data_IF_639743856271
#
_entry.id   IF_639743856271
#
_cell.length_a   1.000
_cell.length_b   1.000
_cell.length_c   1.000
_cell.angle_alpha   90.00
_cell.angle_beta   90.00
_cell.angle_gamma   90.00
#
_symmetry.space_group_name_H-M   'P 1'
#
loop_
_entity.id
_entity.type
_entity.pdbx_description
1 polymer ?
#
# COMPACT_ATOMS: atom_id res chain seq x y z
N UNK A 1 50.22 71.08 -19.07
CA UNK A 1 50.31 69.93 -19.26
C UNK A 1 49.29 69.44 -17.53
N UNK A 2 49.19 68.23 -17.84
CA UNK A 2 48.59 67.46 -16.73
C UNK A 2 47.83 68.27 -15.37
N UNK A 3 46.25 68.36 -14.86
CA UNK A 3 45.39 67.60 -14.72
C UNK A 3 45.50 66.42 -14.35
N UNK A 4 44.58 66.12 -13.11
CA UNK A 4 43.35 65.60 -12.55
C UNK A 4 43.87 64.81 -11.45
N UNK A 5 43.28 65.16 -10.04
CA UNK A 5 41.85 64.85 -9.39
C UNK A 5 41.63 63.93 -8.51
N UNK A 6 41.05 63.91 -7.67
CA UNK A 6 41.09 62.30 -6.98
C UNK A 6 39.77 61.47 -7.15
N UNK A 7 39.95 60.23 -7.12
CA UNK A 7 39.05 59.62 -6.27
C UNK A 7 39.07 58.54 -5.48
N UNK A 8 38.37 58.73 -4.38
CA UNK A 8 38.43 57.20 -3.36
C UNK A 8 37.54 56.62 -4.19
N UNK A 9 38.05 54.90 -4.16
CA UNK A 9 37.11 54.09 -4.21
C UNK A 9 37.05 52.92 -3.23
N UNK A 10 35.57 53.29 -2.86
CA UNK A 10 34.84 51.98 -2.26
C UNK A 10 34.31 50.40 -2.89
N UNK A 11 34.96 49.50 -2.28
CA UNK A 11 35.08 48.08 -2.76
C UNK A 11 33.04 48.09 -2.82
N UNK A 12 32.54 47.95 -3.37
CA UNK A 12 31.01 46.91 -3.66
C UNK A 12 31.54 45.35 -3.78
N UNK A 13 31.08 44.86 -2.87
CA UNK A 13 31.17 43.31 -2.98
C UNK A 13 29.53 43.53 -3.48
N UNK A 14 29.13 43.16 -4.70
CA UNK A 14 27.68 42.70 -5.29
C UNK A 14 27.33 41.31 -5.09
N UNK A 15 26.65 41.14 -4.22
CA UNK A 15 26.46 39.60 -4.42
C UNK A 15 25.04 39.47 -5.28
N UNK A 16 25.15 38.74 -6.24
CA UNK A 16 24.27 38.42 -7.34
C UNK A 16 23.11 37.17 -6.45
N UNK A 17 22.19 37.47 -6.10
CA UNK A 17 20.76 36.67 -5.69
C UNK A 17 20.49 36.42 -7.27
N UNK A 18 20.83 35.58 -7.74
CA UNK A 18 19.71 34.88 -8.86
C UNK A 18 18.52 34.30 -8.03
N UNK A 19 17.76 34.94 -8.01
CA UNK A 19 15.98 34.95 -7.56
C UNK A 19 15.35 34.24 -9.05
N UNK A 20 15.47 32.86 -8.98
CA UNK A 20 14.88 32.46 -10.28
C UNK A 20 13.42 32.38 -9.52
N UNK A 21 12.39 33.20 -9.53
CA UNK A 21 10.76 32.60 -9.57
C UNK A 21 10.96 32.17 -10.76
N UNK A 22 10.30 30.39 -11.09
CA UNK A 22 9.32 30.26 -11.90
C UNK A 22 8.17 30.35 -11.29
N UNK A 23 7.67 31.28 -11.53
CA UNK A 23 6.20 31.51 -11.70
C UNK A 23 5.36 31.28 -13.07
N UNK A 24 4.85 30.53 -13.38
CA UNK A 24 3.83 29.67 -14.27
C UNK A 24 3.92 28.57 -15.13
N UNK A 25 3.27 27.95 -15.43
CA UNK A 25 2.42 27.27 -16.62
C UNK A 25 2.15 26.42 -16.10
N UNK A 26 0.55 26.38 -16.08
CA UNK A 26 -0.35 25.12 -15.59
C UNK A 26 -0.48 25.10 -17.32
N UNK A 27 0.09 23.86 -17.88
CA UNK A 27 0.09 23.13 -19.00
C UNK A 27 -0.81 21.53 -18.19
N UNK A 28 -1.26 20.52 -18.74
CA UNK A 28 -2.01 19.52 -18.36
C UNK A 28 -0.67 18.88 -17.42
N UNK A 29 -0.23 18.15 -16.72
CA UNK A 29 1.05 17.64 -15.97
C UNK A 29 1.42 16.60 -16.85
N UNK A 30 2.44 16.48 -17.29
CA UNK A 30 2.88 15.36 -18.29
C UNK A 30 3.27 14.18 -17.75
N UNK A 31 2.24 13.23 -18.49
CA UNK A 31 2.05 12.05 -17.92
C UNK A 31 3.38 11.35 -17.47
N UNK A 32 3.43 10.45 -16.52
CA UNK A 32 4.80 9.81 -16.42
C UNK A 32 5.27 8.99 -17.55
N UNK A 33 6.31 8.66 -17.67
CA UNK A 33 6.52 7.85 -19.12
C UNK A 33 7.66 6.43 -18.80
N UNK A 34 7.06 5.67 -18.78
CA UNK A 34 7.47 4.29 -18.15
C UNK A 34 6.08 3.35 -18.41
N UNK A 35 6.97 1.99 -18.78
CA UNK A 35 5.89 0.65 -19.26
C UNK A 35 5.27 0.57 -18.24
N UNK A 36 4.48 0.89 -17.52
CA UNK A 36 3.27 0.30 -17.04
C UNK A 36 3.18 -1.06 -16.38
N UNK A 37 2.32 -1.53 -17.77
CA UNK A 37 2.65 -3.38 -17.97
C UNK A 37 3.54 -4.19 -17.19
N UNK A 38 4.75 -3.70 -17.84
CA UNK A 38 5.92 -4.18 -17.38
C UNK A 38 6.27 -4.02 -15.67
N UNK A 39 5.76 -3.05 -15.82
CA UNK A 39 6.09 -2.82 -14.28
C UNK A 39 4.84 -3.36 -13.29
N UNK A 40 3.82 -3.86 -13.63
CA UNK A 40 3.04 -4.49 -12.86
C UNK A 40 3.38 -6.10 -12.86
N UNK A 41 3.87 -6.61 -14.30
CA UNK A 41 4.29 -8.08 -14.19
C UNK A 41 5.63 -8.29 -13.65
N UNK A 42 6.50 -7.36 -13.38
CA UNK A 42 7.78 -7.36 -12.27
C UNK A 42 7.29 -7.07 -11.15
N UNK A 43 6.22 -6.57 -10.60
CA UNK A 43 6.01 -6.36 -9.05
C UNK A 43 5.09 -8.05 -9.28
N UNK A 44 4.45 -8.53 -9.52
CA UNK A 44 3.79 -10.15 -9.64
C UNK A 44 4.90 -10.84 -9.47
N UNK A 45 6.21 -10.64 -10.38
CA UNK A 45 6.89 -11.36 -9.98
C UNK A 45 8.08 -11.49 -8.51
N UNK A 46 8.02 -9.94 -8.32
CA UNK A 46 8.96 -10.30 -7.37
C UNK A 46 8.00 -10.58 -6.17
N UNK A 47 6.47 -10.31 -5.82
CA UNK A 47 5.77 -10.56 -4.84
C UNK A 47 5.00 -11.87 -4.59
N UNK A 48 5.73 -12.61 -5.76
CA UNK A 48 5.19 -14.20 -5.83
C UNK A 48 5.99 -14.97 -4.99
N UNK A 49 7.30 -14.48 -4.87
CA UNK A 49 8.37 -15.07 -4.24
C UNK A 49 8.67 -14.93 -2.45
N UNK A 50 7.88 -14.36 -2.10
CA UNK A 50 7.54 -13.60 -0.63
C UNK A 50 7.15 -15.20 0.54
N UNK A 51 8.04 -14.96 1.33
CA UNK A 51 7.88 -15.67 2.61
C UNK A 51 7.16 -14.94 3.47
N UNK A 52 7.76 -13.62 4.02
CA UNK A 52 6.60 -12.86 5.04
C UNK A 52 6.38 -11.37 4.00
N UNK A 53 5.53 -10.94 5.23
CA UNK A 53 5.39 -9.56 4.58
C UNK A 53 5.14 -8.89 5.91
N UNK A 54 4.77 -7.46 6.18
CA UNK A 54 3.82 -6.61 7.06
C UNK A 54 3.12 -5.74 6.29
N UNK A 55 1.81 -5.65 6.31
CA UNK A 55 1.18 -4.60 5.92
C UNK A 55 -0.15 -3.84 6.92
N UNK A 56 -0.59 -2.52 6.42
CA UNK A 56 -1.06 -1.81 7.00
C UNK A 56 -2.26 -2.22 6.37
N UNK A 57 -3.98 -1.69 6.40
CA UNK A 57 -4.65 -1.53 5.79
C UNK A 57 -5.43 -0.19 6.33
N UNK A 58 -6.32 0.40 5.80
CA UNK A 58 -7.54 1.52 6.20
C UNK A 58 -8.18 1.49 4.88
N UNK A 59 -9.33 1.67 6.02
CA UNK A 59 -10.86 1.85 4.51
C UNK A 59 -11.20 2.55 5.03
N UNK A 60 -11.64 3.78 4.17
CA UNK A 60 -12.30 4.97 4.26
C UNK A 60 -13.85 5.19 3.63
N UNK A 61 -14.92 5.88 3.90
CA UNK A 61 -16.12 6.15 3.34
C UNK A 61 -17.25 5.26 3.51
N UNK A 62 -17.97 4.94 3.20
CA UNK A 62 -19.05 4.04 3.47
C UNK A 62 -19.48 2.48 2.62
N UNK A 63 -18.31 1.96 2.56
CA UNK A 63 -17.91 0.91 1.56
C UNK A 63 -18.42 -0.65 2.20
N UNK A 64 -19.04 -1.84 1.94
CA UNK A 64 -18.99 -3.01 2.53
C UNK A 64 -17.84 -3.93 3.24
N UNK A 65 -16.89 -3.11 3.98
CA UNK A 65 -15.66 -3.64 4.37
C UNK A 65 -15.70 -3.44 5.68
N UNK A 66 -15.90 -4.17 6.51
CA UNK A 66 -15.72 -4.80 7.94
C UNK A 66 -14.88 -3.96 8.45
N UNK A 67 -13.79 -4.50 7.92
CA UNK A 67 -12.21 -4.11 8.57
C UNK A 67 -12.22 -2.22 8.27
N UNK A 68 -11.44 -1.31 9.15
CA UNK A 68 -11.85 0.04 9.15
C UNK A 68 -10.32 -0.21 9.07
N UNK A 69 -9.38 -0.68 9.83
CA UNK A 69 -8.13 -0.36 9.75
C UNK A 69 -7.56 -1.40 10.10
N UNK A 70 -5.76 -1.95 9.88
CA UNK A 70 -5.46 -2.95 10.48
C UNK A 70 -3.78 -2.90 10.77
N UNK A 71 -3.31 -3.56 11.36
CA UNK A 71 -1.44 -3.61 11.27
C UNK A 71 -1.24 -5.12 11.06
N UNK A 72 -0.97 -5.82 10.72
CA UNK A 72 -0.62 -7.44 10.22
C UNK A 72 0.46 -7.68 10.03
N UNK A 73 1.68 -8.51 10.23
CA UNK A 73 2.29 -9.65 10.08
C UNK A 73 1.98 -11.24 9.45
N UNK A 74 2.12 -11.45 8.62
CA UNK A 74 1.74 -12.84 7.54
C UNK A 74 3.15 -13.07 7.35
N UNK A 75 3.25 -14.44 7.07
CA UNK A 75 3.70 -15.72 7.03
C UNK A 75 3.07 -16.56 5.53
N UNK A 76 3.91 -16.58 4.57
CA UNK A 76 3.20 -17.22 3.10
C UNK A 76 2.49 -18.74 3.74
N UNK A 77 2.46 -19.57 5.04
CA UNK A 77 2.31 -20.63 5.44
C UNK A 77 0.91 -19.92 6.04
N UNK A 78 0.46 -19.06 6.15
CA UNK A 78 -1.14 -18.39 6.48
C UNK A 78 -0.87 -17.95 8.40
N UNK A 79 0.32 -18.20 8.71
CA UNK A 79 0.57 -17.72 10.51
C UNK A 79 0.67 -16.33 10.00
N UNK A 80 -0.26 -16.07 10.28
CA UNK A 80 -0.17 -14.54 10.92
C UNK A 80 -0.59 -13.67 12.16
N UNK A 81 -0.20 -12.31 12.45
CA UNK A 81 -0.40 -11.75 13.79
C UNK A 81 -0.73 -9.91 13.67
N UNK A 82 -1.35 -9.52 14.84
CA UNK A 82 -1.72 -8.23 14.52
C UNK A 82 -3.02 -7.36 14.79
N UNK A 83 -3.51 -6.44 14.51
CA UNK A 83 -4.49 -5.59 15.67
C UNK A 83 -4.90 -5.63 13.91
N UNK A 84 -6.75 -5.48 14.43
CA UNK A 84 -7.79 -4.87 13.14
C UNK A 84 -8.77 -4.07 13.73
N UNK A 85 -9.20 -2.83 12.84
CA UNK A 85 -10.34 -2.16 13.83
C UNK A 85 -11.39 -2.10 13.11
N UNK A 86 -12.28 -2.86 13.95
CA UNK A 86 -13.54 -3.48 12.91
C UNK A 86 -14.86 -2.52 13.24
N UNK A 87 -15.81 -2.19 12.61
CA UNK A 87 -17.07 -1.68 12.71
C UNK A 87 -18.18 -2.30 13.54
N UNK A 88 -18.10 -2.40 14.38
CA UNK A 88 -19.58 -3.34 15.13
C UNK A 88 -20.59 -2.17 15.51
N UNK A 89 -22.00 -2.07 14.70
CA UNK A 89 -22.98 -1.19 15.66
C UNK A 89 -22.38 -0.09 15.66
N UNK A 90 -22.00 0.49 14.41
CA UNK A 90 -21.38 2.22 15.02
C UNK A 90 -19.63 2.82 15.58
N UNK A 91 -19.44 1.67 15.99
CA UNK A 91 -18.48 1.96 17.21
C UNK A 91 -17.33 0.95 16.34
N UNK A 92 -15.94 1.68 16.29
CA UNK A 92 -14.70 1.16 15.94
C UNK A 92 -14.41 0.22 17.57
N UNK A 93 -13.72 -1.37 17.05
CA UNK A 93 -13.89 -1.89 18.28
C UNK A 93 -12.19 -2.53 17.43
N UNK A 94 -11.10 -2.32 18.29
CA UNK A 94 -9.98 -3.08 17.80
C UNK A 94 -9.91 -4.18 18.63
N UNK A 95 -9.78 -5.06 17.63
CA UNK A 95 -9.45 -6.65 17.85
C UNK A 95 -7.55 -6.96 17.81
N UNK A 96 -7.22 -7.99 18.33
CA UNK A 96 -5.79 -8.73 18.24
C UNK A 96 -6.14 -9.82 17.67
N UNK A 97 -5.78 -10.20 16.59
CA UNK A 97 -5.41 -11.84 16.13
C UNK A 97 -4.35 -12.21 15.93
N UNK A 98 -4.01 -13.54 16.13
CA UNK A 98 -2.81 -14.80 15.99
C UNK A 98 -3.60 -15.60 15.44
N UNK A 99 -3.11 -16.20 14.35
CA UNK A 99 -3.26 -17.19 13.63
C UNK A 99 -2.02 -18.29 12.79
N UNK A 100 -2.18 -19.25 14.12
CA UNK A 100 -0.90 -19.91 14.26
C UNK A 100 -1.55 -21.69 14.11
N UNK A 101 -0.42 -22.54 13.27
CA UNK A 101 -0.80 -23.97 13.43
C UNK A 101 -2.44 -24.03 12.56
N UNK A 102 -3.50 -24.97 13.65
CA UNK A 102 -4.66 -25.23 13.19
C UNK A 102 -5.40 -24.22 13.82
N UNK A 103 -5.05 -22.96 15.16
CA UNK A 103 -5.84 -22.47 15.53
C UNK A 103 -5.85 -20.84 15.01
N UNK A 104 -6.65 -19.80 15.07
CA UNK A 104 -6.84 -18.51 15.82
C UNK A 104 -7.64 -17.99 16.64
N UNK A 105 -6.71 -17.44 17.50
CA UNK A 105 -6.88 -16.40 18.75
C UNK A 105 -7.32 -14.80 18.23
N UNK A 106 -8.49 -14.46 19.06
CA UNK A 106 -9.02 -13.49 18.78
C UNK A 106 -9.20 -12.68 20.32
N UNK A 107 -9.21 -11.85 20.55
CA UNK A 107 -9.11 -10.98 21.80
C UNK A 107 -9.86 -9.79 21.16
N UNK A 108 -10.97 -9.72 21.09
CA UNK A 108 -12.24 -8.81 20.82
C UNK A 108 -12.15 -7.58 21.52
N UNK A 109 -11.09 -6.74 21.94
CA UNK A 109 -11.02 -5.57 22.80
C UNK A 109 -11.64 -6.19 24.34
N UNK A 110 -11.85 -7.00 25.09
CA UNK A 110 -12.01 -7.87 26.14
C UNK A 110 -10.89 -8.36 27.17
N UNK A 111 -9.67 -7.89 26.46
CA UNK A 111 -8.20 -8.84 27.25
C UNK A 111 -7.94 -9.85 27.47
N UNK A 112 -9.10 -10.87 26.77
CA UNK A 112 -8.95 -12.45 26.74
C UNK A 112 -9.09 -12.93 25.62
N UNK A 113 -8.22 -14.02 25.13
CA UNK A 113 -8.09 -14.65 23.53
C UNK A 113 -9.18 -15.90 23.78
N UNK A 114 -9.88 -16.08 22.77
CA UNK A 114 -10.83 -16.80 22.35
C UNK A 114 -9.89 -17.81 21.09
N UNK A 115 -9.86 -18.99 21.72
CA UNK A 115 -9.53 -19.82 20.41
C UNK A 115 -10.32 -20.39 19.92
N UNK A 116 -10.33 -20.51 18.46
CA UNK A 116 -11.38 -20.76 17.42
C UNK A 116 -9.76 -22.00 16.18
N UNK A 117 -10.71 -22.90 15.73
CA UNK A 117 -10.53 -23.97 14.70
C UNK A 117 -10.12 -22.68 13.55
N UNK A 118 -8.84 -22.91 12.54
CA UNK A 118 -8.55 -22.53 11.38
C UNK A 118 -9.59 -22.54 10.50
N UNK A 119 -10.32 -23.96 10.43
CA UNK A 119 -11.27 -24.38 9.56
C UNK A 119 -12.54 -23.75 9.38
N UNK A 120 -12.99 -22.85 10.78
CA UNK A 120 -14.30 -22.01 10.95
C UNK A 120 -13.71 -20.86 10.37
N UNK A 121 -12.63 -20.24 10.51
CA UNK A 121 -12.51 -18.78 10.30
C UNK A 121 -12.34 -18.99 8.55
N UNK A 122 -11.55 -20.53 7.84
CA UNK A 122 -11.81 -19.99 6.50
C UNK A 122 -13.07 -20.23 5.96
N UNK A 123 -14.07 -20.40 6.73
CA UNK A 123 -15.49 -20.02 5.78
C UNK A 123 -15.45 -18.54 5.84
N UNK A 124 -14.86 -17.64 6.49
CA UNK A 124 -15.20 -16.23 6.46
C UNK A 124 -13.67 -15.59 5.30
N UNK A 125 -12.52 -16.45 5.90
CA UNK A 125 -11.18 -15.48 5.05
C UNK A 125 -9.96 -16.37 5.55
N UNK A 126 -9.52 -16.86 4.65
CA UNK A 126 -7.97 -17.94 4.36
C UNK A 126 -6.95 -16.76 4.41
N UNK A 127 -5.63 -16.67 5.66
CA UNK A 127 -4.85 -15.99 5.60
C UNK A 127 -3.93 -16.61 4.05
N UNK A 128 -3.50 -17.50 4.63
CA UNK A 128 -2.61 -17.50 3.22
C UNK A 128 -2.99 -18.04 2.30
N UNK A 129 -3.73 -17.33 1.48
CA UNK A 129 -4.50 -16.78 0.06
C UNK A 129 -3.61 -15.28 -0.04
N UNK A 130 -3.18 -14.77 1.04
CA UNK A 130 -2.62 -13.44 0.28
C UNK A 130 -1.10 -13.47 0.04
N UNK A 131 -0.38 -14.58 0.55
CA UNK A 131 0.84 -14.81 -0.70
C UNK A 131 0.77 -16.02 -1.13
N UNK A 132 -0.33 -16.75 -1.73
CA UNK A 132 -0.08 -17.28 -2.84
C UNK A 132 0.09 -16.86 -4.19
N UNK A 133 0.84 -17.42 -4.83
CA UNK A 133 1.16 -16.74 -6.18
C UNK A 133 0.45 -16.64 -6.66
N UNK A 134 -0.79 -17.35 -6.94
CA UNK A 134 -2.11 -17.45 -7.99
C UNK A 134 -3.17 -16.80 -7.14
N UNK A 135 -3.54 -17.16 -5.83
CA UNK A 135 -4.47 -16.05 -5.73
C UNK A 135 -4.37 -14.91 -4.94
N UNK A 136 -2.75 -14.97 -4.93
CA UNK A 136 -2.75 -13.96 -3.94
C UNK A 136 -2.58 -12.23 -4.49
N UNK A 137 -1.86 -11.14 -3.57
CA UNK A 137 -1.38 -9.78 -4.19
C UNK A 137 -0.76 -10.70 -5.67
N UNK A 138 0.45 -11.28 -6.23
CA UNK A 138 0.67 -11.64 -6.99
C UNK A 138 -0.10 -11.99 -8.20
N UNK A 139 -1.20 -12.74 -8.13
CA UNK A 139 -2.02 -13.28 -8.74
C UNK A 139 -3.17 -11.88 -9.18
N UNK A 140 -3.34 -10.97 -8.11
CA UNK A 140 -4.29 -9.68 -8.28
C UNK A 140 -3.57 -8.60 -9.54
N UNK A 141 -1.82 -8.33 -9.16
CA UNK A 141 -0.94 -7.62 -10.10
C UNK A 141 -1.19 -8.56 -11.42
N UNK A 142 -1.11 -9.58 -11.53
CA UNK A 142 -0.95 -10.00 -12.62
C UNK A 142 -2.32 -10.28 -13.92
N UNK A 143 -3.09 -10.22 -13.20
CA UNK A 143 -4.73 -9.78 -13.72
C UNK A 143 -5.26 -8.42 -13.77
N UNK A 144 -4.29 -7.58 -13.20
CA UNK A 144 -4.81 -6.09 -13.58
C UNK A 144 -5.18 -5.69 -14.68
N UNK A 145 -5.73 -5.12 -15.60
CA UNK A 145 -6.27 -4.43 -16.58
C UNK A 145 -6.17 -2.98 -16.81
N UNK A 146 -5.59 -2.90 -17.95
CA UNK A 146 -5.94 -1.15 -18.79
C UNK A 146 -4.56 -0.29 -17.50
N UNK A 147 -3.30 -0.97 -17.64
CA UNK A 147 -2.31 -0.10 -16.62
C UNK A 147 -2.02 1.19 -17.51
N UNK A 148 -1.81 1.91 -16.74
CA UNK A 148 -1.91 3.37 -17.23
C UNK A 148 -0.69 3.97 -16.06
N UNK A 149 0.60 4.74 -16.68
CA UNK A 149 1.68 5.31 -15.54
C UNK A 149 0.68 6.48 -15.52
N UNK A 150 0.96 6.58 -13.96
CA UNK A 150 0.43 8.25 -13.63
C UNK A 150 1.71 8.97 -13.25
N UNK A 151 2.68 8.72 -12.48
CA UNK A 151 3.87 8.95 -11.71
C UNK A 151 4.60 8.27 -10.82
N UNK A 152 6.01 8.87 -10.75
CA UNK A 152 6.82 8.55 -10.23
C UNK A 152 7.33 9.54 -8.51
N UNK A 153 6.69 9.04 -7.43
CA UNK A 153 6.49 9.42 -6.12
C UNK A 153 6.91 8.51 -5.04
N UNK A 154 7.43 9.44 -4.06
CA UNK A 154 7.52 8.08 -2.70
C UNK A 154 6.66 7.42 -1.71
N UNK A 155 7.11 6.43 -1.90
CA UNK A 155 6.11 5.78 -0.47
C UNK A 155 7.56 5.16 0.70
N UNK A 156 6.60 6.15 1.62
CA UNK A 156 7.86 5.94 2.87
C UNK A 156 9.34 6.13 2.88
N UNK A 157 9.46 7.25 1.58
CA UNK A 157 10.97 7.63 1.47
C UNK A 157 11.02 6.68 0.27
N UNK A 158 10.74 5.56 -0.17
CA UNK A 158 11.35 4.58 -1.49
C UNK A 158 10.54 5.61 -3.15
N UNK A 159 11.14 5.46 -3.86
CA UNK A 159 10.90 5.62 -5.08
C UNK A 159 9.96 4.57 -5.43
N UNK A 160 9.20 5.02 -6.09
CA UNK A 160 7.78 4.16 -6.87
C UNK A 160 7.41 4.87 -7.57
N UNK A 161 6.86 3.76 -8.92
CA UNK A 161 6.08 3.99 -10.11
C UNK A 161 4.83 3.87 -9.73
N UNK A 162 3.56 5.11 -9.70
CA UNK A 162 2.43 4.95 -9.81
C UNK A 162 1.77 4.67 -10.96
N UNK A 163 1.07 3.46 -10.87
CA UNK A 163 0.35 2.78 -11.80
C UNK A 163 -1.08 2.84 -11.59
N UNK A 164 -1.84 3.15 -12.51
CA UNK A 164 -3.59 3.33 -12.55
C UNK A 164 -3.96 2.05 -12.83
N UNK A 165 -4.83 1.26 -12.45
CA UNK A 165 -5.64 0.06 -13.50
C UNK A 165 -6.68 -0.29 -12.55
N UNK A 166 -7.45 -0.62 -14.15
CA UNK A 166 -8.47 -2.14 -13.23
C UNK A 166 -8.13 -3.28 -12.42
N UNK A 167 -9.12 -3.00 -11.16
CA UNK A 167 -8.41 -4.21 -10.22
C UNK A 167 -9.69 -5.39 -10.28
N UNK A 168 -9.51 -6.74 -11.14
CA UNK A 168 -10.80 -7.76 -11.10
C UNK A 168 -11.18 -7.93 -9.83
N UNK A 169 -12.88 -8.05 -10.14
CA UNK A 169 -13.57 -8.40 -8.85
C UNK A 169 -13.17 -9.71 -8.31
N UNK A 170 -12.89 -10.86 -9.34
CA UNK A 170 -13.14 -11.86 -8.59
C UNK A 170 -11.62 -12.16 -7.84
N UNK A 171 -10.81 -11.39 -8.28
CA UNK A 171 -9.05 -11.38 -7.48
C UNK A 171 -9.31 -10.45 -6.21
N UNK A 172 -10.07 -9.30 -6.24
CA UNK A 172 -10.14 -8.85 -5.34
C UNK A 172 -10.99 -9.34 -3.79
N UNK A 173 -11.76 -9.88 -4.14
CA UNK A 173 -12.66 -10.70 -3.64
C UNK A 173 -12.20 -11.73 -2.56
N UNK A 174 -11.28 -12.33 -3.50
CA UNK A 174 -9.97 -13.70 -3.23
C UNK A 174 -9.53 -12.88 -1.60
N UNK A 175 -9.06 -11.53 -1.98
CA UNK A 175 -8.22 -10.80 -0.69
C UNK A 175 -9.00 -10.29 0.11
N UNK A 176 -10.51 -9.59 -0.04
CA UNK A 176 -10.68 -8.85 0.90
C UNK A 176 -12.30 -9.08 0.49
N UNK A 177 -12.73 -9.70 1.63
CA UNK A 177 -14.41 -10.43 1.61
C UNK A 177 -15.19 -9.17 1.77
N UNK A 178 -16.51 -9.01 0.81
CA UNK A 178 -17.47 -8.27 0.91
C UNK A 178 -17.14 -7.23 -0.79
N UNK A 179 -16.20 -7.45 -1.83
CA UNK A 179 -16.25 -6.59 -3.21
C UNK A 179 -17.35 -7.66 -4.11
N UNK A 180 -17.93 -6.74 -4.62
CA UNK A 180 -18.99 -7.41 -5.39
C UNK A 180 -18.66 -6.71 -6.57
N UNK A 181 -17.72 -5.63 -6.71
CA UNK A 181 -17.34 -5.66 -8.51
C UNK A 181 -15.93 -5.14 -9.06
N UNK A 182 -15.99 -5.04 -9.99
CA UNK A 182 -14.59 -4.09 -10.39
C UNK A 182 -14.46 -3.01 -10.00
N UNK A 183 -12.38 -2.76 -9.13
CA UNK A 183 -12.05 -1.71 -9.04
C UNK A 183 -11.39 -0.65 -9.65
N UNK A 184 -11.74 0.37 -9.85
CA UNK A 184 -10.05 1.30 -9.95
C UNK A 184 -9.13 1.17 -9.37
N UNK A 185 -8.43 1.36 -9.34
CA UNK A 185 -7.09 0.73 -8.46
C UNK A 185 -5.94 1.56 -8.80
N UNK A 186 -5.02 2.05 -7.46
CA UNK A 186 -4.02 2.27 -7.94
C UNK A 186 -2.70 1.56 -7.08
N UNK A 187 -1.42 1.27 -8.11
CA UNK A 187 -0.75 0.08 -7.53
C UNK A 187 1.04 1.01 -7.24
N UNK A 188 1.53 1.43 -6.45
CA UNK A 188 2.93 1.34 -5.98
C UNK A 188 3.89 0.96 -6.00
N UNK A 189 4.77 0.69 -7.12
CA UNK A 189 5.44 -0.22 -7.35
C UNK A 189 7.39 0.03 -7.46
N UNK A 190 7.86 -0.13 -6.10
CA UNK A 190 9.16 0.28 -5.88
C UNK A 190 10.11 -0.10 -7.01
N UNK A 191 10.79 1.16 -6.96
CA UNK A 191 11.96 1.26 -8.40
C UNK A 191 12.90 -0.02 -8.41
N UNK A 192 13.36 0.32 -7.19
CA UNK A 192 14.90 -0.56 -7.22
C UNK A 192 14.86 -2.28 -6.54
N UNK A 193 13.33 -2.66 -6.26
CA UNK A 193 13.24 -4.03 -5.96
C UNK A 193 11.84 -4.54 -7.22
N UNK A 194 11.47 -3.86 -7.12
CA UNK A 194 10.16 -4.06 -8.17
C UNK A 194 8.96 -4.53 -6.79
N UNK A 195 9.14 -4.36 -5.79
CA UNK A 195 8.19 -4.57 -4.58
C UNK A 195 7.09 -4.04 -4.92
N UNK A 196 5.51 -3.96 -4.78
CA UNK A 196 4.30 -3.26 -4.18
C UNK A 196 4.78 -2.65 -2.76
N UNK A 197 4.61 -2.05 -2.97
CA UNK A 197 4.60 -0.72 -1.58
C UNK A 197 3.05 -0.40 -1.04
N UNK A 198 2.60 0.06 -2.01
CA UNK A 198 0.90 0.48 -1.93
C UNK A 198 0.17 -0.32 -2.82
N UNK A 199 -1.11 -0.58 -2.58
CA UNK A 199 -2.27 -0.25 -3.28
C UNK A 199 -3.48 0.44 -2.61
N UNK A 200 -4.22 1.21 -3.59
CA UNK A 200 -5.47 1.84 -3.11
C UNK A 200 -6.37 0.81 -4.75
N UNK A 201 -7.71 0.63 -3.85
CA UNK A 201 -8.99 0.53 -4.61
C UNK A 201 -10.08 1.41 -4.66
N UNK A 202 -9.82 2.34 -5.13
CA UNK A 202 -12.07 2.81 -4.64
C UNK A 202 -13.34 2.01 -5.04
N UNK A 203 -13.83 2.44 -4.44
CA UNK A 203 -15.69 2.24 -4.77
C UNK A 203 -16.24 3.32 -5.83
N UNK A 204 -16.92 2.46 -6.57
CA UNK A 204 -17.50 3.09 -7.41
C UNK A 204 -18.63 4.31 -6.92
N UNK A 205 -18.91 5.72 -7.44
CA UNK A 205 -19.38 6.64 -6.76
C UNK A 205 -18.92 7.27 -5.82
N UNK A 206 -17.66 7.44 -5.89
CA UNK A 206 -16.88 7.86 -4.28
C UNK A 206 -17.21 7.23 -3.33
N UNK A 207 -17.66 6.03 -2.92
CA UNK A 207 -18.64 5.55 -1.79
C UNK A 207 -17.34 5.21 -1.25
N UNK A 208 -16.30 5.22 -1.39
CA UNK A 208 -14.68 5.17 -0.55
C UNK A 208 -13.94 4.47 -1.33
N UNK A 209 -13.01 3.88 -0.28
CA UNK A 209 -11.55 3.29 -0.41
C UNK A 209 -10.95 2.71 0.37
N UNK A 210 -10.24 0.97 0.04
CA UNK A 210 -9.04 0.85 0.74
C UNK A 210 -8.21 1.08 0.20
N UNK A 211 -7.34 1.65 1.01
CA UNK A 211 -5.52 1.18 1.07
C UNK A 211 -5.02 0.53 2.16
N UNK A 212 -3.82 -0.45 1.55
CA UNK A 212 -3.10 -1.23 2.25
C UNK A 212 -1.22 -0.83 1.42
N UNK A 213 -0.87 -0.68 2.67
CA UNK A 213 0.20 -0.60 2.31
C UNK A 213 1.56 -2.08 2.96
N UNK A 214 2.51 -2.08 2.11
CA UNK A 214 3.38 -2.57 2.93
C UNK A 214 4.84 -2.93 2.60
N UNK A 215 5.24 -3.48 3.84
CA UNK A 215 6.39 -3.20 4.81
C UNK A 215 7.13 -4.28 4.78
N UNK A 216 8.18 -4.80 5.06
CA UNK A 216 9.32 -5.86 6.12
C UNK A 216 9.17 -6.82 5.22
N UNK A 217 9.38 -6.86 3.77
CA UNK A 217 8.99 -7.98 3.28
C UNK A 217 10.59 -9.19 3.65
N UNK A 218 10.05 -10.45 3.72
CA UNK A 218 10.53 -11.47 4.05
C UNK A 218 11.26 -11.41 5.26
N UNK A 219 10.63 -10.78 6.18
CA UNK A 219 11.06 -10.67 7.78
C UNK A 219 11.01 -11.96 8.54
N UNK A 220 12.00 -12.36 9.44
CA UNK A 220 11.74 -13.78 9.80
C UNK A 220 10.94 -13.59 11.03
N UNK A 221 9.72 -13.35 10.71
CA UNK A 221 8.85 -13.41 12.22
C UNK A 221 8.65 -14.79 12.33
N UNK A 222 8.41 -15.15 13.68
CA UNK A 222 8.20 -15.72 14.72
C UNK A 222 6.93 -15.91 15.29
N UNK A 223 5.47 -16.46 14.91
CA UNK A 223 4.34 -15.96 15.21
C UNK A 223 3.65 -17.48 16.80
N UNK A 224 3.77 -16.93 17.58
CA UNK A 224 3.21 -18.13 18.31
C UNK A 224 2.01 -17.79 18.99
N UNK A 225 1.35 -19.00 19.82
CA UNK A 225 0.08 -19.05 20.09
C UNK A 225 0.09 -17.90 21.53
N UNK A 226 -0.75 -16.98 21.77
CA UNK A 226 -0.93 -16.03 22.78
C UNK A 226 -0.99 -17.05 24.26
N UNK A 227 -0.70 -16.15 25.44
CA UNK A 227 -0.98 -16.83 26.49
C UNK A 227 -2.33 -16.36 27.55
#
# INVERSE_FOLDING_TARGET
MSRRILALVPVLLALVFTGACDGGSGGPAKKADFDAAQTLRQAAQAMGGLKSVAFTLESEGKIPVMVKSGDMKLLRGGDAEGTLAVEQQGQKVEMKVVAVGDSIYLDAGTGGWRKLPKSLAASVYDPSAVLDPQRGIAGLLSSAREPSPEAVEKVDGKEAYRVAAKLPKDQVAGLIPGIGEDMDGQVWVGRADHRLLKVRGAFPKDQGAVTIEFTEFDAPYKISAPR
#
